data_IF_583896156277
#
_entry.id   IF_583896156277
#
_cell.length_a   1.000
_cell.length_b   1.000
_cell.length_c   1.000
_cell.angle_alpha   90.00
_cell.angle_beta   90.00
_cell.angle_gamma   90.00
#
_symmetry.space_group_name_H-M   'P 1'
#
loop_
_entity.id
_entity.type
_entity.pdbx_description
1 polymer ?
#
# COMPACT_ATOMS: atom_id res chain seq x y z
N UNK A 1 5.77 5.67 35.92
CA UNK A 1 6.83 5.78 35.06
C UNK A 1 6.46 5.08 34.13
N UNK A 2 5.26 5.48 32.99
CA UNK A 2 4.93 5.08 31.98
C UNK A 2 5.27 5.53 31.06
N UNK A 3 6.69 4.93 30.43
CA UNK A 3 6.79 5.63 28.82
C UNK A 3 5.75 5.19 27.70
N UNK A 4 5.14 5.49 27.57
CA UNK A 4 4.16 5.06 25.88
C UNK A 4 5.16 5.31 24.89
N UNK A 5 6.06 4.17 24.39
CA UNK A 5 6.73 4.55 23.36
C UNK A 5 5.66 3.63 22.26
N UNK A 6 5.13 4.86 21.82
CA UNK A 6 3.94 4.82 20.33
C UNK A 6 5.28 4.67 19.48
N UNK A 7 5.01 2.94 19.28
CA UNK A 7 5.44 2.27 17.97
C UNK A 7 4.64 2.82 17.07
N UNK A 8 5.31 3.62 15.91
CA UNK A 8 4.61 3.47 14.38
C UNK A 8 4.59 2.72 13.99
N UNK A 9 3.90 1.71 13.52
CA UNK A 9 3.47 0.40 12.44
C UNK A 9 4.41 1.26 11.28
N UNK A 10 4.88 0.44 10.61
CA UNK A 10 5.92 1.11 9.66
C UNK A 10 5.74 -0.08 8.64
N UNK A 11 5.28 -0.23 7.03
CA UNK A 11 5.91 -0.96 6.60
C UNK A 11 6.91 -0.36 5.38
N UNK A 12 7.38 -1.08 4.61
CA UNK A 12 8.42 -1.17 3.57
C UNK A 12 8.52 -1.67 2.05
N UNK A 13 8.46 -1.30 0.87
CA UNK A 13 8.39 -1.80 -0.05
C UNK A 13 9.65 -1.55 -0.59
N UNK A 14 10.50 -2.17 -1.25
CA UNK A 14 11.64 -2.20 -1.69
C UNK A 14 10.94 -2.49 -3.56
N UNK A 15 11.41 -1.70 -4.47
CA UNK A 15 11.01 -1.95 -5.65
C UNK A 15 12.51 -2.10 -6.51
N UNK A 16 13.03 -3.24 -7.07
CA UNK A 16 14.43 -3.61 -7.09
C UNK A 16 14.15 -2.95 -9.09
N UNK A 17 15.40 -2.57 -9.19
CA UNK A 17 15.22 -2.26 -10.90
C UNK A 17 14.38 -1.54 -11.61
N UNK A 18 13.81 -0.13 -10.57
CA UNK A 18 12.57 0.50 -10.76
C UNK A 18 12.40 1.14 -12.57
N UNK A 19 13.81 1.93 -12.88
CA UNK A 19 13.69 2.36 -14.43
C UNK A 19 13.62 1.44 -15.27
N UNK A 20 13.52 -0.14 -14.97
CA UNK A 20 13.30 -1.64 -16.18
C UNK A 20 12.03 -1.94 -15.89
N UNK A 21 11.21 -1.03 -15.23
CA UNK A 21 9.36 -2.04 -14.91
C UNK A 21 8.59 -1.50 -16.14
N UNK A 22 8.60 -2.34 -17.17
CA UNK A 22 7.94 -1.83 -18.19
C UNK A 22 6.31 -2.50 -18.25
N UNK A 23 6.30 -2.61 -17.36
CA UNK A 23 4.86 -3.05 -16.78
C UNK A 23 3.70 -1.82 -16.31
N UNK A 24 2.23 -1.30 -16.91
CA UNK A 24 1.62 -0.44 -16.26
C UNK A 24 1.69 -0.08 -14.65
N UNK A 25 1.04 -1.25 -13.85
CA UNK A 25 1.01 -1.67 -12.56
C UNK A 25 2.00 -2.65 -11.85
N UNK A 26 2.34 -2.65 -10.79
CA UNK A 26 3.19 -3.38 -9.75
C UNK A 26 2.28 -3.42 -8.61
N UNK A 27 2.11 -4.16 -7.75
CA UNK A 27 1.36 -4.57 -6.70
C UNK A 27 2.64 -4.97 -5.38
N UNK A 28 2.69 -4.04 -4.04
CA UNK A 28 3.34 -4.87 -2.97
C UNK A 28 2.63 -6.11 -2.30
N UNK A 29 3.34 -7.22 -0.95
CA UNK A 29 2.52 -8.05 -0.73
C UNK A 29 1.15 -7.15 -0.35
N UNK A 30 0.77 -8.04 0.60
CA UNK A 30 -0.37 -7.58 1.65
C UNK A 30 0.18 -7.68 2.91
N UNK A 31 0.05 -6.14 3.85
CA UNK A 31 0.63 -6.44 4.85
C UNK A 31 -0.49 -6.07 5.72
N UNK A 32 -0.25 -5.98 7.42
CA UNK A 32 -1.33 -5.91 8.28
C UNK A 32 -0.80 -4.35 8.98
N UNK A 33 -1.62 -3.19 9.17
CA UNK A 33 -1.33 -1.86 10.02
C UNK A 33 -2.60 -1.65 10.58
N UNK A 34 -2.67 -1.71 11.99
CA UNK A 34 -3.93 -1.11 12.10
C UNK A 34 -5.22 -2.10 12.52
N UNK A 35 -4.45 -3.73 12.09
CA UNK A 35 -5.73 -4.78 11.91
C UNK A 35 -6.28 -4.65 10.79
N UNK A 36 -5.59 -3.50 9.81
CA UNK A 36 -6.60 -3.40 8.48
C UNK A 36 -5.47 -4.40 7.26
N UNK A 37 -5.83 -5.56 6.49
CA UNK A 37 -4.60 -5.44 5.41
C UNK A 37 -4.74 -4.80 4.01
N UNK A 38 -3.68 -4.22 4.01
CA UNK A 38 -3.16 -2.90 3.04
C UNK A 38 -2.36 -3.91 2.02
N UNK A 39 -2.31 -3.22 1.02
CA UNK A 39 -1.29 -2.99 -0.31
C UNK A 39 -1.05 -1.94 -0.56
N UNK A 40 0.39 -1.53 -1.52
CA UNK A 40 0.61 -0.47 -2.51
C UNK A 40 0.05 -0.63 -3.81
N UNK A 41 -0.09 -0.15 -4.04
CA UNK A 41 0.08 -0.11 -6.26
C UNK A 41 0.60 0.51 -6.42
N UNK A 42 1.39 0.88 -7.28
CA UNK A 42 1.85 1.56 -7.97
C UNK A 42 1.90 1.64 -9.52
N UNK A 43 1.97 2.89 -10.36
CA UNK A 43 1.64 2.93 -11.75
C UNK A 43 3.36 3.54 -11.87
N UNK A 44 4.11 2.60 -12.46
CA UNK A 44 5.52 3.57 -12.70
C UNK A 44 5.27 4.73 -13.87
N UNK A 45 4.02 4.89 -14.41
CA UNK A 45 3.72 5.41 -15.56
C UNK A 45 2.95 6.08 -15.68
N UNK A 46 2.15 6.32 -14.37
CA UNK A 46 1.24 7.28 -13.71
C UNK A 46 -0.23 6.15 -14.07
N UNK A 47 -1.24 6.90 -13.82
CA UNK A 47 -2.61 6.32 -13.94
C UNK A 47 -3.64 6.95 -14.99
N UNK A 48 -3.89 8.33 -14.77
CA UNK A 48 -4.39 9.06 -15.57
C UNK A 48 -3.51 10.21 -16.21
N UNK A 49 -2.33 10.70 -15.89
CA UNK A 49 -1.20 11.29 -16.73
C UNK A 49 -0.14 10.50 -16.63
N UNK A 50 0.92 10.04 -17.81
CA UNK A 50 2.18 9.53 -18.51
C UNK A 50 3.19 10.11 -17.82
N UNK A 51 3.23 11.57 -17.31
CA UNK A 51 4.47 12.18 -16.96
C UNK A 51 4.79 12.51 -15.49
N UNK A 52 4.20 11.15 -14.96
CA UNK A 52 3.97 11.15 -13.15
C UNK A 52 4.32 9.48 -12.59
N UNK A 53 4.42 9.35 -11.30
CA UNK A 53 4.39 8.17 -10.68
C UNK A 53 2.87 8.36 -9.93
N UNK A 54 2.12 7.63 -10.16
CA UNK A 54 1.02 7.01 -9.29
C UNK A 54 0.86 6.01 -8.53
N UNK A 55 0.93 6.41 -6.84
CA UNK A 55 0.90 5.66 -5.84
C UNK A 55 -0.19 5.35 -4.84
N UNK A 56 -0.61 4.18 -4.55
CA UNK A 56 -1.98 4.10 -4.04
C UNK A 56 -2.21 3.35 -2.86
N UNK A 57 -2.65 3.32 -1.89
CA UNK A 57 -2.73 2.52 -0.93
C UNK A 57 -4.25 1.94 -0.90
N UNK A 58 -4.38 0.36 -0.83
CA UNK A 58 -5.22 -0.26 -1.10
C UNK A 58 -5.92 -1.06 0.10
N UNK A 59 -7.11 -0.92 0.41
CA UNK A 59 -7.21 -1.79 1.39
C UNK A 59 -8.30 -3.09 0.84
N UNK A 60 -7.37 -4.55 1.01
CA UNK A 60 -8.00 -6.05 0.75
C UNK A 60 -9.47 -6.32 1.34
N UNK A 61 -10.37 -6.26 0.66
CA UNK A 61 -11.38 -6.63 1.23
C UNK A 61 -11.14 -7.92 1.37
N UNK A 62 -11.07 -8.21 2.71
CA UNK A 62 -11.74 -9.99 2.98
C UNK A 62 -13.02 -10.34 3.01
N UNK A 63 -13.32 -11.87 3.33
CA UNK A 63 -14.57 -11.89 3.29
C UNK A 63 -15.43 -11.39 4.39
N UNK A 64 -14.48 -11.33 5.51
CA UNK A 64 -14.57 -10.89 6.71
C UNK A 64 -14.75 -9.38 7.31
N UNK A 65 -14.73 -8.56 6.03
CA UNK A 65 -15.34 -7.30 6.47
C UNK A 65 -16.44 -7.04 6.33
N UNK A 66 -16.88 -6.65 7.64
CA UNK A 66 -18.98 -6.51 7.49
C UNK A 66 -19.12 -5.61 6.59
N UNK A 67 -20.27 -5.19 6.05
CA UNK A 67 -20.87 -3.99 5.72
C UNK A 67 -20.79 -2.61 5.95
N UNK A 68 -20.45 -2.42 7.20
CA UNK A 68 -20.20 -1.47 7.85
C UNK A 68 -18.62 -1.06 8.20
N UNK A 69 -17.73 -1.24 7.58
CA UNK A 69 -16.67 -0.40 7.77
C UNK A 69 -16.53 0.72 6.49
N UNK A 70 -16.08 1.99 7.01
CA UNK A 70 -15.44 3.25 6.87
C UNK A 70 -14.06 3.74 6.94
N UNK A 71 -13.59 3.76 6.44
CA UNK A 71 -12.06 4.79 6.91
C UNK A 71 -12.35 6.19 7.62
#
# INVERSE_FOLDING_TARGET
MEQEQSSVDKFTWKIENFSRLKTDEVCSETFVIGDYPWKIILYPRGDEDDNYISIYLKVVKTANMSDGWSI
#
